data_IF_968968645311
#
_entry.id   IF_968968645311
#
_cell.length_a   1.000
_cell.length_b   1.000
_cell.length_c   1.000
_cell.angle_alpha   90.00
_cell.angle_beta   90.00
_cell.angle_gamma   90.00
#
_symmetry.space_group_name_H-M   'P 1'
#
loop_
_entity.id
_entity.type
_entity.pdbx_description
1 polymer ?
#
# COMPACT_ATOMS: atom_id res chain seq x y z
N UNK A 1 10.69 3.46 16.40
CA UNK A 1 9.39 4.11 15.41
C UNK A 1 10.01 3.21 14.43
N UNK A 2 9.43 2.15 13.50
CA UNK A 2 9.83 1.30 12.68
C UNK A 2 10.87 1.65 11.82
N UNK A 3 10.77 2.48 11.10
CA UNK A 3 11.57 2.96 9.98
C UNK A 3 13.22 3.32 10.79
N UNK A 4 13.16 3.59 12.19
CA UNK A 4 14.66 3.61 12.78
C UNK A 4 15.75 2.90 12.55
N UNK A 5 15.66 1.69 11.96
CA UNK A 5 16.64 0.28 12.00
C UNK A 5 17.02 0.45 10.69
N UNK A 6 16.62 1.11 9.44
CA UNK A 6 16.78 1.32 8.35
C UNK A 6 17.57 2.62 7.98
N UNK A 7 17.21 3.66 9.17
CA UNK A 7 18.08 4.94 8.65
C UNK A 7 18.37 5.26 10.23
N UNK A 8 19.37 5.16 10.87
CA UNK A 8 19.12 5.75 12.90
C UNK A 8 19.42 6.67 12.95
N UNK A 9 20.57 7.47 11.88
CA UNK A 9 20.78 8.79 11.80
C UNK A 9 20.11 9.94 12.07
N UNK A 10 19.10 9.96 10.73
CA UNK A 10 18.21 10.76 9.43
C UNK A 10 16.90 10.45 9.81
N UNK A 11 15.82 11.84 10.48
CA UNK A 11 14.43 11.19 10.52
C UNK A 11 13.69 10.79 8.82
N UNK A 12 12.44 10.10 8.59
CA UNK A 12 11.92 9.86 7.41
C UNK A 12 11.41 11.05 7.01
N UNK A 13 12.29 11.57 5.96
CA UNK A 13 11.40 12.88 5.16
C UNK A 13 10.18 11.94 3.95
N UNK A 14 10.68 11.18 3.21
CA UNK A 14 9.55 10.83 1.97
C UNK A 14 9.46 9.21 2.51
N UNK A 15 8.31 8.87 2.55
CA UNK A 15 7.30 7.60 2.47
C UNK A 15 7.12 7.25 0.80
N UNK A 16 7.06 6.51 0.55
CA UNK A 16 6.47 5.98 -0.97
C UNK A 16 6.60 4.25 -0.81
N UNK A 17 5.02 3.97 -0.54
CA UNK A 17 4.41 3.19 -0.66
C UNK A 17 4.14 2.71 -2.35
N UNK A 18 5.18 2.00 -2.68
CA UNK A 18 5.28 1.33 -4.11
C UNK A 18 4.93 0.13 -3.61
N UNK A 19 5.30 -0.90 -2.79
CA UNK A 19 4.77 -2.51 -3.04
C UNK A 19 3.61 -3.04 -3.10
N UNK A 20 3.79 -3.46 -4.38
CA UNK A 20 2.24 -4.11 -5.08
C UNK A 20 2.38 -5.53 -5.59
N UNK A 21 0.87 -6.25 -5.24
CA UNK A 21 1.14 -7.69 -5.87
C UNK A 21 -0.85 -7.74 -6.60
N UNK A 22 -0.57 -8.42 -7.90
CA UNK A 22 -1.69 -8.45 -8.88
C UNK A 22 -1.71 -9.91 -8.97
N UNK A 23 -3.10 -10.26 -8.76
CA UNK A 23 -3.72 -11.68 -8.94
C UNK A 23 -5.03 -11.81 -10.63
N UNK A 24 -4.67 -11.80 -11.37
CA UNK A 24 -6.16 -11.27 -12.19
C UNK A 24 -6.67 -12.93 -12.81
N UNK A 25 -7.87 -13.06 -12.32
CA UNK A 25 -8.87 -13.59 -12.73
C UNK A 25 -9.84 -13.14 -12.81
N UNK A 26 -10.78 -13.68 -13.14
CA UNK A 26 -12.44 -13.78 -13.86
C UNK A 26 -12.55 -13.68 -12.71
N UNK A 27 -13.68 -12.75 -12.15
CA UNK A 27 -14.06 -12.78 -10.91
C UNK A 27 -14.60 -14.34 -10.08
N UNK A 28 -15.65 -14.79 -11.13
CA UNK A 28 -15.82 -16.23 -10.78
C UNK A 28 -15.09 -17.25 -10.65
N UNK A 29 -13.76 -17.39 -11.18
CA UNK A 29 -12.54 -18.19 -11.25
C UNK A 29 -11.54 -17.73 -9.84
N UNK A 30 -11.82 -16.38 -9.20
CA UNK A 30 -10.68 -15.78 -8.27
C UNK A 30 -10.30 -16.61 -7.30
N UNK A 31 -9.68 -17.66 -6.62
CA UNK A 31 -9.61 -18.46 -5.75
C UNK A 31 -9.74 -17.52 -4.64
N UNK A 32 -10.27 -17.91 -2.87
CA UNK A 32 -9.98 -16.54 -1.66
C UNK A 32 -8.71 -16.60 -1.29
N UNK A 33 -7.48 -17.84 -1.79
CA UNK A 33 -6.66 -17.99 -1.08
C UNK A 33 -5.77 -16.59 -1.92
N UNK A 34 -6.52 -16.01 -3.43
CA UNK A 34 -4.94 -15.19 -4.17
C UNK A 34 -5.68 -14.00 -4.29
N UNK A 35 -6.78 -14.00 -3.41
CA UNK A 35 -7.46 -12.55 -3.07
C UNK A 35 -6.40 -11.31 -2.00
N UNK A 36 -6.57 -12.56 -0.82
CA UNK A 36 -5.73 -12.01 0.30
C UNK A 36 -4.33 -11.55 0.19
N UNK A 37 -3.52 -12.10 -0.27
CA UNK A 37 -2.06 -11.66 -0.55
C UNK A 37 -2.28 -10.10 -1.44
N UNK A 38 -3.00 -9.96 -2.31
CA UNK A 38 -2.97 -8.56 -2.70
C UNK A 38 -3.83 -7.40 -2.09
N UNK A 39 -4.65 -7.98 -0.99
CA UNK A 39 -5.34 -7.11 0.23
C UNK A 39 -4.46 -6.82 1.19
N UNK A 40 -3.64 -7.83 1.54
CA UNK A 40 -2.63 -7.62 2.52
C UNK A 40 -1.25 -6.83 1.76
N UNK A 41 -1.30 -6.99 0.49
CA UNK A 41 -0.06 -5.69 0.44
C UNK A 41 0.06 -4.61 -0.09
N UNK A 42 -1.26 -4.85 -1.02
CA UNK A 42 -1.36 -3.57 -1.32
C UNK A 42 -2.12 -2.38 -0.77
N UNK A 43 -3.47 -2.73 0.12
CA UNK A 43 -3.96 -1.81 1.33
C UNK A 43 -3.53 -1.76 2.62
N UNK A 44 -3.41 -2.96 3.24
CA UNK A 44 -3.14 -3.08 4.76
C UNK A 44 -1.69 -3.12 4.38
N UNK A 45 -0.69 -3.09 3.68
CA UNK A 45 0.60 -3.34 4.05
C UNK A 45 0.82 -1.61 3.96
N UNK A 46 0.06 -0.33 3.49
CA UNK A 46 -0.01 0.76 3.01
C UNK A 46 -0.18 1.43 4.27
N UNK A 47 -1.62 1.08 4.67
CA UNK A 47 -1.41 1.63 6.14
C UNK A 47 -0.68 1.38 6.80
N UNK A 48 -0.26 0.02 7.53
CA UNK A 48 0.83 -0.07 8.74
C UNK A 48 1.88 0.67 8.38
N UNK A 49 2.25 0.85 6.98
CA UNK A 49 3.69 2.04 6.72
C UNK A 49 3.00 3.23 7.18
N UNK A 50 1.85 3.86 6.30
CA UNK A 50 1.50 4.99 6.81
C UNK A 50 1.35 5.04 8.68
N UNK A 51 0.63 4.59 9.03
CA UNK A 51 0.81 4.39 10.82
C UNK A 51 2.12 4.57 11.24
N UNK A 52 3.19 3.67 10.71
CA UNK A 52 4.24 4.21 11.31
C UNK A 52 5.03 5.26 11.42
N UNK A 53 5.34 5.76 9.70
CA UNK A 53 5.64 6.76 9.54
C UNK A 53 4.97 8.57 10.60
N UNK A 54 3.48 8.07 10.34
CA UNK A 54 2.59 9.48 10.35
C UNK A 54 3.19 9.67 11.71
N UNK A 55 2.95 9.27 12.89
CA UNK A 55 3.28 9.92 14.14
C UNK A 55 4.52 10.78 14.29
N UNK A 56 6.13 10.31 13.64
CA UNK A 56 7.24 10.92 13.73
C UNK A 56 6.88 12.45 12.67
N UNK A 57 6.32 12.19 11.38
CA UNK A 57 6.03 13.18 10.48
C UNK A 57 5.67 14.41 10.80
N UNK A 58 4.31 14.37 11.98
CA UNK A 58 3.57 15.43 12.42
C UNK A 58 4.39 15.76 13.71
N UNK A 59 4.59 14.73 14.48
CA UNK A 59 5.24 15.67 15.34
C UNK A 59 6.95 16.78 15.15
N UNK A 60 7.19 16.66 13.87
CA UNK A 60 8.13 17.58 13.30
C UNK A 60 7.46 18.60 12.65
N UNK A 61 6.12 18.35 11.88
CA UNK A 61 5.27 19.10 11.00
C UNK A 61 6.16 19.07 9.84
N UNK A 62 6.78 17.85 9.06
CA UNK A 62 7.68 17.81 7.97
C UNK A 62 7.61 16.41 7.73
N UNK A 63 7.17 16.42 6.18
CA UNK A 63 7.10 14.71 5.65
C UNK A 63 6.22 14.70 4.57
N UNK A 64 6.54 13.83 3.71
CA UNK A 64 5.47 13.41 2.63
C UNK A 64 5.44 11.41 2.55
N UNK A 65 4.31 11.69 2.30
CA UNK A 65 3.95 10.32 2.10
C UNK A 65 3.28 10.21 0.58
N UNK A 66 3.29 9.34 -0.06
CA UNK A 66 3.46 9.02 -1.54
C UNK A 66 2.94 7.40 -1.62
N UNK A 67 1.78 7.72 -2.42
CA UNK A 67 0.73 5.82 -2.19
C UNK A 67 0.73 6.07 -3.82
N UNK A 68 1.09 5.09 -4.80
CA UNK A 68 1.08 4.45 -5.57
C UNK A 68 -0.49 3.82 -6.16
N UNK A 69 -1.38 5.05 -6.55
CA UNK A 69 -2.74 4.50 -7.10
C UNK A 69 -2.80 3.73 -8.56
N UNK A 70 -4.02 3.58 -8.96
CA UNK A 70 -4.07 3.07 -10.21
C UNK A 70 -5.68 3.34 -10.97
N UNK A 71 -5.54 3.59 -11.91
CA UNK A 71 -6.93 3.47 -12.97
C UNK A 71 -7.77 2.58 -12.79
N UNK A 72 -7.41 1.52 -12.71
CA UNK A 72 -8.29 0.03 -12.13
C UNK A 72 -9.14 0.41 -10.79
N UNK A 73 -8.47 1.20 -9.96
CA UNK A 73 -9.53 1.80 -8.91
C UNK A 73 -10.68 2.84 -8.91
N UNK A 74 -10.11 3.48 -10.14
CA UNK A 74 -11.56 4.09 -10.52
C UNK A 74 -12.18 4.03 -11.86
N UNK A 75 -11.82 2.83 -12.27
CA UNK A 75 -12.55 2.42 -13.69
C UNK A 75 -12.98 0.65 -13.24
N UNK A 76 -13.55 -0.10 -13.65
CA UNK A 76 -13.51 -1.33 -13.86
C UNK A 76 -12.78 -1.80 -15.16
N UNK A 77 -12.06 -2.72 -14.18
CA UNK A 77 -10.81 -3.10 -15.01
C UNK A 77 -11.04 -4.45 -14.65
N UNK A 78 -11.33 -5.14 -16.23
CA UNK A 78 -11.70 -7.00 -16.26
C UNK A 78 -10.53 -7.46 -15.69
N UNK A 79 -11.01 -8.75 -14.88
CA UNK A 79 -10.12 -9.36 -14.74
C UNK A 79 -9.06 -8.85 -13.24
N UNK A 80 -9.39 -7.60 -12.58
CA UNK A 80 -8.67 -7.26 -11.33
C UNK A 80 -9.63 -6.84 -10.25
N UNK A 81 -10.47 -7.96 -9.93
CA UNK A 81 -11.83 -7.43 -8.87
C UNK A 81 -10.43 -7.11 -7.54
N UNK A 82 -9.70 -7.56 -7.18
CA UNK A 82 -8.68 -7.66 -6.08
C UNK A 82 -8.08 -6.44 -6.08
N UNK A 83 -7.31 -6.34 -7.22
CA UNK A 83 -6.22 -5.35 -7.32
C UNK A 83 -7.27 -4.04 -7.70
N UNK A 84 -8.13 -3.68 -7.96
CA UNK A 84 -9.16 -2.64 -7.93
C UNK A 84 -9.68 -2.18 -6.89
N UNK A 85 -10.15 -3.27 -5.67
CA UNK A 85 -10.79 -3.51 -4.42
C UNK A 85 -9.43 -2.64 -3.43
N UNK A 86 -7.98 -2.73 -3.84
CA UNK A 86 -7.00 -2.25 -3.10
C UNK A 86 -5.83 -1.22 -3.77
N UNK A 87 -6.75 -0.59 -4.98
CA UNK A 87 -6.27 0.78 -5.54
C UNK A 87 -7.39 1.55 -5.80
#
# INVERSE_FOLDING_TARGET
AAFRDFCPATPLDVLVNNAAETRDHPFITLAPHEWEPVIATNLTGTYHCCRAAAAGMMARRRGVIINIASVAGMRASPAQANYAASK
#
